data_IF_215639808094
#
_entry.id   IF_215639808094
#
_cell.length_a   1.000
_cell.length_b   1.000
_cell.length_c   1.000
_cell.angle_alpha   90.00
_cell.angle_beta   90.00
_cell.angle_gamma   90.00
#
_symmetry.space_group_name_H-M   'P 1'
#
loop_
_entity.id
_entity.type
_entity.pdbx_description
1 polymer ?
#
# COMPACT_ATOMS: atom_id res chain seq x y z
N UNK A 1 1.26 9.13 2.30
CA UNK A 1 2.02 9.85 2.27
C UNK A 1 3.08 9.72 3.09
N UNK A 2 4.32 9.66 3.11
CA UNK A 2 5.51 9.30 3.14
C UNK A 2 5.93 10.30 4.40
N UNK A 3 5.59 10.73 5.31
CA UNK A 3 5.96 11.63 6.03
C UNK A 3 7.57 12.23 6.82
N UNK A 4 8.09 12.36 5.69
CA UNK A 4 9.61 13.44 5.55
C UNK A 4 9.40 13.82 6.86
N UNK A 5 9.11 13.36 8.51
CA UNK A 5 9.87 13.84 9.32
C UNK A 5 11.55 14.30 9.43
N UNK A 6 11.52 15.55 8.92
CA UNK A 6 13.12 16.14 9.45
C UNK A 6 13.29 15.82 10.35
N UNK A 7 14.12 14.75 10.67
CA UNK A 7 14.59 14.57 12.33
C UNK A 7 15.65 15.25 12.05
N UNK A 8 15.84 16.38 13.27
CA UNK A 8 16.26 17.26 13.88
C UNK A 8 17.44 16.48 14.01
N UNK A 9 18.40 16.99 13.87
CA UNK A 9 20.23 16.62 13.55
C UNK A 9 20.39 16.48 15.35
N UNK A 10 20.94 15.49 15.57
CA UNK A 10 21.39 14.78 17.24
C UNK A 10 19.97 14.09 17.43
N UNK A 11 18.77 14.04 17.09
CA UNK A 11 17.86 12.94 17.45
C UNK A 11 18.41 11.92 17.35
N UNK A 12 17.90 10.57 18.04
CA UNK A 12 17.91 9.27 18.24
C UNK A 12 17.95 8.15 16.57
N UNK A 13 17.53 8.79 16.01
CA UNK A 13 16.91 8.52 14.42
C UNK A 13 17.58 9.33 13.43
N UNK A 14 18.40 10.10 13.44
CA UNK A 14 19.38 11.63 12.62
C UNK A 14 20.06 10.75 11.57
N UNK A 15 20.94 9.59 11.84
CA UNK A 15 22.20 9.07 11.20
C UNK A 15 21.44 7.70 10.93
N UNK A 16 21.34 6.99 11.69
CA UNK A 16 21.30 5.37 11.35
C UNK A 16 19.91 5.09 12.08
N UNK A 17 18.86 3.98 10.87
CA UNK A 17 17.53 3.37 11.83
C UNK A 17 17.79 1.84 10.72
N UNK A 18 17.33 0.56 12.23
CA UNK A 18 17.90 -0.40 11.85
C UNK A 18 16.49 -0.91 11.87
N UNK A 19 15.94 -1.39 10.79
CA UNK A 19 14.39 -1.97 11.14
C UNK A 19 14.50 -3.60 11.42
N UNK A 20 13.61 -4.53 12.61
CA UNK A 20 13.31 -5.20 12.90
C UNK A 20 12.85 -6.11 11.87
N UNK A 21 13.27 -7.61 11.67
CA UNK A 21 12.44 -7.87 10.46
C UNK A 21 11.08 -8.61 11.19
N UNK A 22 9.95 -8.55 10.87
CA UNK A 22 8.63 -8.71 11.95
C UNK A 22 8.23 -7.16 12.29
N UNK A 23 6.08 -7.64 12.71
CA UNK A 23 5.75 -7.03 12.59
C UNK A 23 4.68 -7.34 14.03
N UNK A 24 4.08 -6.69 14.48
CA UNK A 24 3.21 -6.92 15.66
C UNK A 24 1.69 -6.38 15.06
N UNK A 25 0.85 -7.30 14.41
CA UNK A 25 -0.60 -6.46 14.19
C UNK A 25 -1.31 -6.24 15.62
N UNK A 26 -1.70 -4.71 15.17
CA UNK A 26 -2.81 -4.11 16.42
C UNK A 26 -4.15 -3.32 15.38
N UNK A 27 -5.10 -3.15 16.45
CA UNK A 27 -6.21 -2.67 15.81
C UNK A 27 -7.28 -3.44 15.32
N UNK A 28 -6.93 -4.83 15.58
CA UNK A 28 -7.47 -5.92 15.02
C UNK A 28 -7.17 -6.20 13.34
N UNK A 29 -5.75 -6.26 13.56
CA UNK A 29 -4.85 -6.38 12.17
C UNK A 29 -5.34 -5.36 11.21
N UNK A 30 -5.94 -4.15 11.54
CA UNK A 30 -5.82 -3.34 10.37
C UNK A 30 -4.42 -2.31 10.42
N UNK A 31 -3.34 -2.35 11.51
CA UNK A 31 -2.48 -1.72 11.88
C UNK A 31 -1.38 -2.72 11.96
N UNK A 32 -0.34 -2.48 11.30
CA UNK A 32 1.52 -3.27 11.90
C UNK A 32 1.69 -2.10 12.56
N UNK A 33 2.51 -2.69 13.64
CA UNK A 33 3.76 -1.93 14.73
C UNK A 33 5.14 -2.46 14.02
N UNK A 34 5.75 -1.88 13.71
CA UNK A 34 7.13 -2.50 13.36
C UNK A 34 7.94 -1.48 14.34
N UNK A 35 8.98 -2.43 14.83
CA UNK A 35 9.86 -1.33 15.63
C UNK A 35 11.12 -1.15 14.89
N UNK A 36 11.95 -0.35 15.14
CA UNK A 36 13.93 -0.03 14.90
C UNK A 36 13.95 0.26 16.13
N UNK A 37 15.50 0.51 15.59
CA UNK A 37 16.64 0.46 16.22
C UNK A 37 17.02 2.25 16.07
N UNK A 38 17.23 3.49 16.31
CA UNK A 38 18.07 4.47 15.77
C UNK A 38 18.77 4.67 16.86
N UNK A 39 19.87 5.47 15.58
CA UNK A 39 21.37 6.35 16.15
C UNK A 39 21.22 7.47 16.15
N UNK A 40 21.74 8.38 16.44
CA UNK A 40 21.92 9.65 16.05
C UNK A 40 23.03 9.77 15.10
N UNK A 41 23.95 9.01 15.11
CA UNK A 41 25.12 8.86 14.60
C UNK A 41 25.25 7.58 13.12
N UNK A 42 26.33 8.02 12.38
CA UNK A 42 26.41 6.70 11.01
C UNK A 42 27.21 5.47 11.84
N UNK A 43 27.16 4.74 11.65
CA UNK A 43 27.79 3.09 11.95
C UNK A 43 29.16 3.21 11.78
N UNK A 44 29.82 4.29 10.34
CA UNK A 44 30.64 4.61 10.59
C UNK A 44 31.64 5.71 11.11
N UNK A 45 30.95 5.88 11.86
CA UNK A 45 31.39 7.58 13.18
C UNK A 45 32.00 8.51 12.13
N UNK A 46 31.63 9.27 12.58
CA UNK A 46 32.47 10.51 12.04
C UNK A 46 33.86 10.89 12.48
N UNK A 47 34.78 9.92 11.41
CA UNK A 47 36.12 9.74 12.20
C UNK A 47 36.94 10.72 13.06
N UNK A 48 36.42 11.91 13.06
CA UNK A 48 36.89 13.56 13.35
C UNK A 48 36.61 13.28 14.52
N UNK A 49 35.99 12.95 15.60
CA UNK A 49 35.46 13.91 16.50
C UNK A 49 35.03 12.24 17.57
N UNK A 50 36.39 12.62 18.37
CA UNK A 50 36.46 11.62 19.87
C UNK A 50 35.72 12.07 21.05
N UNK A 51 34.91 13.11 20.65
CA UNK A 51 33.85 13.55 21.55
C UNK A 51 32.67 13.02 21.32
N UNK A 52 31.80 12.77 20.23
CA UNK A 52 30.87 12.27 20.14
C UNK A 52 30.24 11.04 20.43
N UNK A 53 30.87 9.84 21.10
CA UNK A 53 31.05 8.89 21.65
C UNK A 53 30.08 9.12 23.16
N UNK A 54 30.14 10.13 23.84
CA UNK A 54 29.77 10.65 25.23
C UNK A 54 28.61 10.80 24.61
N UNK A 55 28.25 11.87 23.94
CA UNK A 55 26.54 11.78 23.81
C UNK A 55 25.78 10.98 22.64
N UNK A 56 26.53 9.99 22.21
CA UNK A 56 25.70 9.77 21.21
C UNK A 56 24.39 8.55 21.93
N UNK A 57 22.97 9.41 21.75
CA UNK A 57 21.92 9.01 21.65
C UNK A 57 21.45 7.50 21.05
N UNK A 58 21.37 6.61 21.40
CA UNK A 58 20.39 5.68 20.40
C UNK A 58 19.33 5.76 21.15
N UNK A 59 18.05 4.69 20.37
CA UNK A 59 17.13 4.54 20.86
C UNK A 59 16.18 3.65 20.33
N UNK A 60 15.28 2.78 20.93
CA UNK A 60 13.91 1.94 20.39
C UNK A 60 12.87 2.79 19.65
N UNK A 61 12.50 3.18 18.67
CA UNK A 61 11.76 3.76 17.75
C UNK A 61 10.60 2.27 17.40
N UNK A 62 9.16 2.88 17.81
CA UNK A 62 8.17 2.16 16.53
C UNK A 62 7.43 3.11 15.60
N UNK A 63 7.00 2.51 14.26
CA UNK A 63 5.70 2.85 14.04
C UNK A 63 4.60 2.45 13.42
N UNK A 64 3.72 2.74 13.05
CA UNK A 64 2.45 2.20 12.91
C UNK A 64 1.80 2.52 11.70
N UNK A 65 2.02 1.38 10.55
CA UNK A 65 1.48 1.39 9.68
C UNK A 65 0.35 0.80 9.19
N UNK A 66 0.00 1.25 8.07
CA UNK A 66 -1.54 0.47 7.72
C UNK A 66 -1.49 -0.72 7.09
N UNK A 67 -1.86 -1.91 7.01
CA UNK A 67 -1.83 -3.40 6.82
C UNK A 67 -1.97 -2.85 5.41
N UNK A 68 -0.97 -3.50 4.77
CA UNK A 68 -1.04 -3.74 3.19
C UNK A 68 -0.67 -2.19 2.58
N UNK A 69 -0.10 -1.07 3.01
CA UNK A 69 0.14 0.74 2.59
C UNK A 69 1.41 0.65 2.62
N UNK A 70 2.32 -0.06 2.39
CA UNK A 70 4.42 -0.32 2.35
C UNK A 70 4.29 0.50 1.35
N UNK A 71 3.94 0.66 0.17
CA UNK A 71 3.80 1.21 -1.11
C UNK A 71 2.14 1.64 -1.82
N UNK A 72 2.38 2.65 -2.64
CA UNK A 72 0.97 2.71 -3.38
C UNK A 72 1.29 2.99 -4.83
N UNK A 73 0.61 3.17 -5.57
CA UNK A 73 0.93 3.78 -7.18
C UNK A 73 -0.43 4.60 -6.92
N UNK A 74 0.30 5.93 -7.73
CA UNK A 74 -0.71 7.01 -7.27
C UNK A 74 -1.09 7.47 -8.92
N UNK A 75 -2.71 7.15 -8.87
CA UNK A 75 -2.82 8.03 -9.82
C UNK A 75 -2.78 9.55 -10.76
N UNK A 76 -2.67 10.66 -9.48
CA UNK A 76 -2.28 11.84 -9.62
C UNK A 76 -3.44 12.52 -9.88
N UNK A 77 -3.37 14.25 -9.87
CA UNK A 77 -4.57 14.94 -10.09
C UNK A 77 -4.44 14.91 -11.70
N UNK A 78 -5.29 14.76 -12.36
CA UNK A 78 -5.58 15.07 -13.96
C UNK A 78 -5.47 16.67 -14.03
N UNK A 79 -4.53 17.68 -13.71
CA UNK A 79 -4.63 19.07 -14.40
C UNK A 79 -3.92 19.04 -15.65
N UNK A 80 -4.99 19.31 -16.52
CA UNK A 80 -4.52 19.56 -17.69
C UNK A 80 -4.35 18.36 -18.72
N UNK A 81 -4.16 16.82 -18.27
CA UNK A 81 -4.42 16.15 -19.21
C UNK A 81 -5.91 15.20 -19.36
N UNK A 82 -5.73 15.07 -20.64
CA UNK A 82 -7.20 14.54 -21.31
C UNK A 82 -7.48 12.87 -20.97
N UNK A 83 -6.24 12.44 -20.18
CA UNK A 83 -6.60 10.90 -20.03
C UNK A 83 -6.52 10.77 -18.55
N UNK A 84 -7.70 9.40 -18.25
CA UNK A 84 -7.65 8.87 -17.11
C UNK A 84 -6.51 8.46 -16.49
N UNK A 85 -5.77 8.57 -15.60
CA UNK A 85 -4.96 7.43 -15.17
C UNK A 85 -5.36 6.06 -15.18
N UNK A 86 -4.78 4.80 -15.31
CA UNK A 86 -5.51 3.61 -15.91
C UNK A 86 -4.06 2.73 -15.11
N UNK A 87 -4.18 1.53 -14.08
CA UNK A 87 -3.12 1.12 -13.63
C UNK A 87 -3.62 -0.45 -14.41
N UNK A 88 -3.03 -1.46 -15.02
CA UNK A 88 -3.49 -2.63 -15.23
C UNK A 88 -2.15 -3.85 -14.34
N UNK A 89 -3.15 -4.72 -14.09
CA UNK A 89 -2.45 -5.69 -13.51
C UNK A 89 -1.89 -6.81 -14.35
N UNK A 90 -0.78 -7.64 -14.03
CA UNK A 90 -0.58 -8.81 -14.65
C UNK A 90 -1.95 -9.75 -14.78
N UNK A 91 -1.77 -10.57 -15.64
CA UNK A 91 -2.93 -11.71 -15.74
C UNK A 91 -2.28 -12.17 -14.82
N UNK A 92 -3.71 -12.64 -13.64
CA UNK A 92 -3.64 -14.08 -13.11
C UNK A 92 -4.59 -15.35 -12.95
N UNK A 93 -4.11 -16.36 -13.21
CA UNK A 93 -5.25 -17.56 -13.11
C UNK A 93 -5.54 -17.55 -11.51
N UNK A 94 -6.81 -17.59 -11.88
CA UNK A 94 -7.89 -18.35 -10.85
C UNK A 94 -7.67 -19.66 -10.51
N UNK A 95 -7.32 -20.28 -9.59
CA UNK A 95 -6.70 -21.31 -8.90
C UNK A 95 -8.52 -22.33 -9.23
N UNK A 96 -8.22 -23.80 -10.04
CA UNK A 96 -9.42 -24.28 -10.16
C UNK A 96 -9.96 -25.09 -8.86
N UNK A 97 -8.96 -25.40 -7.78
CA UNK A 97 -9.33 -26.46 -6.85
C UNK A 97 -9.24 -25.47 -5.45
N UNK A 98 -10.17 -24.29 -5.91
CA UNK A 98 -10.20 -23.08 -4.55
C UNK A 98 -11.33 -23.73 -3.68
N UNK A 99 -11.20 -24.25 -2.13
CA UNK A 99 -12.62 -24.58 -1.34
C UNK A 99 -13.21 -23.81 -1.11
N UNK A 100 -12.43 -22.09 -1.44
CA UNK A 100 -13.59 -21.06 -1.14
C UNK A 100 -13.56 -20.27 -2.10
N UNK A 101 -14.80 -19.29 -2.18
CA UNK A 101 -15.20 -18.22 -3.15
C UNK A 101 -14.18 -17.44 -3.07
N UNK A 102 -13.05 -17.41 -4.26
CA UNK A 102 -11.98 -16.08 -3.88
C UNK A 102 -12.11 -15.15 -4.26
N UNK A 103 -12.14 -14.27 -3.78
CA UNK A 103 -12.60 -12.93 -3.45
C UNK A 103 -11.55 -11.80 -4.08
N UNK A 104 -11.90 -10.72 -4.85
CA UNK A 104 -10.96 -9.96 -5.65
C UNK A 104 -11.41 -8.90 -3.91
N UNK A 105 -10.08 -8.18 -3.81
CA UNK A 105 -10.64 -6.97 -2.39
C UNK A 105 -9.36 -5.90 -2.98
N UNK A 106 -9.51 -4.91 -2.97
CA UNK A 106 -8.35 -3.90 -3.13
C UNK A 106 -8.61 -2.96 -2.14
N UNK A 107 -7.11 -2.59 -2.05
CA UNK A 107 -6.95 -1.09 -0.69
C UNK A 107 -6.76 0.03 -1.61
N UNK A 108 -7.56 1.01 -0.77
CA UNK A 108 -7.37 2.11 -1.93
C UNK A 108 -7.47 3.69 -0.85
N UNK A 109 -7.22 4.69 -1.83
CA UNK A 109 -7.48 5.82 -0.50
C UNK A 109 -8.22 6.79 -2.42
N UNK A 110 -8.73 8.09 -2.10
CA UNK A 110 -8.88 9.01 -3.19
C UNK A 110 -9.08 10.26 -2.51
N UNK A 111 -8.49 11.34 -3.17
CA UNK A 111 -9.19 12.70 -2.62
C UNK A 111 -10.38 12.84 -2.45
N UNK A 112 -11.02 13.84 -1.58
CA UNK A 112 -12.69 14.24 -1.60
C UNK A 112 -13.29 13.88 -3.23
N UNK A 113 -12.73 14.36 -4.32
CA UNK A 113 -13.34 14.56 -5.48
C UNK A 113 -12.79 13.32 -6.06
N UNK A 114 -11.72 12.55 -5.92
CA UNK A 114 -11.52 11.52 -6.62
C UNK A 114 -12.26 10.37 -6.47
N UNK A 115 -11.93 9.34 -7.09
CA UNK A 115 -12.76 7.85 -7.47
C UNK A 115 -11.65 7.28 -8.53
N UNK A 116 -12.49 5.49 -7.62
CA UNK A 116 -11.86 4.50 -8.58
C UNK A 116 -13.32 3.89 -9.33
N UNK A 117 -12.87 3.28 -10.50
CA UNK A 117 -13.59 2.19 -10.91
C UNK A 117 -12.98 1.36 -11.34
N UNK A 118 -13.07 0.02 -11.39
CA UNK A 118 -12.53 -1.21 -12.03
C UNK A 118 -13.09 -2.18 -13.02
N UNK A 119 -12.34 -2.52 -13.69
CA UNK A 119 -12.70 -3.61 -15.06
C UNK A 119 -12.26 -4.57 -14.81
N UNK A 120 -12.78 -6.09 -15.11
CA UNK A 120 -11.80 -7.45 -15.34
C UNK A 120 -11.86 -7.50 -16.89
N UNK A 121 -10.98 -7.90 -17.36
CA UNK A 121 -10.52 -8.31 -18.78
C UNK A 121 -9.92 -9.49 -18.76
N UNK A 122 -10.45 -10.04 -20.01
CA UNK A 122 -9.65 -11.73 -20.51
C UNK A 122 -8.45 -11.60 -20.92
N UNK A 123 -7.63 -12.51 -21.36
CA UNK A 123 -6.07 -12.93 -21.76
C UNK A 123 -5.86 -11.98 -22.80
N UNK A 124 -6.39 -11.83 -23.39
CA UNK A 124 -6.79 -11.12 -24.53
C UNK A 124 -7.05 -8.92 -24.38
N UNK A 125 -7.22 -8.93 -23.29
CA UNK A 125 -6.94 -7.59 -22.58
C UNK A 125 -8.68 -7.24 -23.21
N UNK A 126 -9.43 -7.83 -23.45
CA UNK A 126 -10.68 -7.21 -24.21
C UNK A 126 -11.90 -7.29 -22.74
N UNK A 127 -12.26 -6.58 -22.03
CA UNK A 127 -13.55 -6.39 -20.87
C UNK A 127 -14.26 -7.59 -21.04
N UNK A 128 -14.37 -8.69 -19.84
CA UNK A 128 -15.32 -9.57 -19.53
C UNK A 128 -16.63 -9.03 -19.55
N UNK A 129 -17.77 -9.80 -19.98
CA UNK A 129 -19.27 -9.52 -20.14
C UNK A 129 -19.59 -8.86 -18.85
N UNK A 130 -20.10 -8.29 -18.68
CA UNK A 130 -20.60 -7.38 -17.42
C UNK A 130 -19.52 -6.61 -16.42
N UNK A 131 -18.32 -6.95 -16.51
CA UNK A 131 -17.76 -6.33 -15.47
C UNK A 131 -16.41 -5.17 -16.17
N UNK A 132 -17.45 -4.33 -16.93
CA UNK A 132 -16.48 -2.93 -17.73
C UNK A 132 -16.40 -2.33 -16.76
N UNK A 133 -15.56 -0.98 -17.45
CA UNK A 133 -15.52 0.41 -16.26
C UNK A 133 -17.23 1.36 -16.05
N UNK A 134 -18.04 0.19 -17.43
CA UNK A 134 -19.17 1.31 -17.31
C UNK A 134 -20.20 0.42 -16.37
N UNK A 135 -20.05 -0.52 -16.68
CA UNK A 135 -20.83 -1.37 -14.83
C UNK A 135 -20.27 -1.23 -13.82
N UNK A 136 -18.85 -0.91 -13.32
CA UNK A 136 -18.31 -0.81 -12.35
C UNK A 136 -19.22 0.10 -11.50
N UNK A 137 -19.43 -0.24 -10.09
CA UNK A 137 -19.46 0.90 -8.82
C UNK A 137 -18.25 1.76 -8.87
N UNK A 138 -18.75 2.95 -8.78
CA UNK A 138 -17.87 4.26 -8.25
C UNK A 138 -17.48 4.01 -6.80
N UNK A 139 -16.09 3.63 -6.80
CA UNK A 139 -15.47 3.82 -5.01
C UNK A 139 -14.78 5.30 -4.85
N UNK A 140 -15.25 5.63 -3.33
CA UNK A 140 -14.33 7.02 -2.75
C UNK A 140 -14.06 6.44 -1.90
N UNK A 141 -13.17 6.99 -1.12
CA UNK A 141 -12.65 7.25 0.04
C UNK A 141 -11.62 6.37 0.25
N UNK A 142 -11.30 5.65 1.92
CA UNK A 142 -10.29 4.90 2.53
C UNK A 142 -10.75 3.63 2.57
N UNK A 143 -10.14 2.87 2.07
CA UNK A 143 -10.41 1.55 2.75
C UNK A 143 -9.51 0.82 2.44
N UNK A 144 -8.73 -0.65 3.48
CA UNK A 144 -8.19 -1.14 3.43
C UNK A 144 -8.63 -2.57 2.56
N UNK A 145 -9.46 -2.85 2.58
CA UNK A 145 -10.71 -3.96 1.89
C UNK A 145 -11.56 -4.00 1.35
N UNK A 146 -11.83 -3.28 0.12
CA UNK A 146 -13.29 -2.64 -0.16
C UNK A 146 -13.34 -4.31 -1.14
N UNK A 147 -14.27 -5.06 -1.61
CA UNK A 147 -15.26 -5.45 -2.54
C UNK A 147 -15.43 -5.32 -4.08
N UNK A 148 -15.15 -4.93 -4.81
CA UNK A 148 -15.66 -4.95 -6.29
C UNK A 148 -16.98 -5.26 -6.26
N UNK A 149 -17.69 -4.34 -6.91
CA UNK A 149 -18.81 -4.77 -7.57
C UNK A 149 -19.32 -4.34 -8.97
N UNK A 150 -19.85 -4.96 -9.95
CA UNK A 150 -20.74 -4.54 -11.33
C UNK A 150 -22.07 -4.86 -11.48
N UNK A 151 -22.77 -3.68 -11.54
CA UNK A 151 -24.33 -3.68 -11.58
C UNK A 151 -24.66 -4.57 -10.27
N UNK A 152 -24.56 -4.25 -9.13
CA UNK A 152 -24.89 -4.69 -8.01
C UNK A 152 -24.33 -6.72 -7.88
N UNK A 153 -23.84 -6.86 -9.12
CA UNK A 153 -23.02 -8.15 -8.78
C UNK A 153 -21.61 -8.34 -8.36
N UNK A 154 -21.42 -9.19 -7.30
CA UNK A 154 -20.32 -9.50 -7.00
C UNK A 154 -19.39 -10.03 -7.49
N UNK A 155 -18.25 -10.52 -8.17
CA UNK A 155 -17.21 -11.41 -8.46
C UNK A 155 -17.51 -12.05 -7.26
N UNK A 156 -18.81 -13.35 -7.58
CA UNK A 156 -18.96 -14.84 -7.08
C UNK A 156 -18.56 -15.60 -8.15
N UNK A 157 -17.05 -15.96 -8.68
CA UNK A 157 -16.41 -16.55 -9.70
C UNK A 157 -16.52 -16.94 -10.95
N UNK A 158 -15.81 -16.81 -11.35
CA UNK A 158 -15.10 -16.85 -12.67
C UNK A 158 -14.44 -18.38 -12.08
N UNK A 159 -14.71 -19.37 -11.81
CA UNK A 159 -13.51 -20.34 -12.37
C UNK A 159 -13.19 -20.97 -13.71
N UNK A 160 -11.78 -21.00 -13.61
CA UNK A 160 -11.02 -20.68 -14.93
C UNK A 160 -11.09 -19.33 -15.43
N UNK A 161 -11.31 -18.71 -14.86
CA UNK A 161 -10.92 -17.19 -15.53
C UNK A 161 -9.37 -16.53 -15.02
N UNK A 162 -8.88 -15.64 -16.13
CA UNK A 162 -7.60 -15.24 -15.82
C UNK A 162 -8.48 -13.82 -16.21
N UNK A 163 -7.63 -12.83 -15.15
CA UNK A 163 -8.10 -11.46 -14.76
C UNK A 163 -6.76 -10.68 -14.89
#
# INVERSE_FOLDING_TARGET
MICTCRLQPFSYGAGENYFNPGYIEVNNGEDLLLYYGGAAFTHAGDADDNQHWKSSSSGLGAIIVKRDRFASINGGYIFNKKTIPTLRTVTMKVPDCVFSIPSIRFNFETSVVGYIKLQLNDDEKAPLDGYSFNSSSTYKGNFLSMRPSWNKKTVDLLKGVFV
#
